data_IF_224217288789
#
_entry.id   IF_224217288789
#
_cell.length_a   1.000
_cell.length_b   1.000
_cell.length_c   1.000
_cell.angle_alpha   90.00
_cell.angle_beta   90.00
_cell.angle_gamma   90.00
#
_symmetry.space_group_name_H-M   'P 1'
#
loop_
_entity.id
_entity.type
_entity.pdbx_description
1 polymer ?
#
# COMPACT_ATOMS: atom_id res chain seq x y z
N UNK A 1 -56.43 -29.65 -35.41
CA UNK A 1 -55.46 -29.98 -33.37
C UNK A 1 -54.01 -29.74 -33.54
N UNK A 2 -53.50 -28.56 -33.25
CA UNK A 2 -51.86 -28.24 -33.87
C UNK A 2 -51.20 -28.16 -32.04
N UNK A 3 -50.38 -29.00 -31.91
CA UNK A 3 -49.57 -29.15 -30.77
C UNK A 3 -48.82 -28.10 -30.37
N UNK A 4 -48.59 -26.79 -29.48
CA UNK A 4 -47.68 -26.27 -29.19
C UNK A 4 -46.83 -27.12 -28.60
N UNK A 5 -45.33 -26.71 -28.88
CA UNK A 5 -44.39 -27.28 -28.07
C UNK A 5 -43.94 -26.09 -27.37
N UNK A 6 -44.53 -26.35 -26.15
CA UNK A 6 -43.58 -25.21 -24.95
C UNK A 6 -41.93 -25.75 -25.44
N UNK A 7 -41.08 -25.01 -25.25
CA UNK A 7 -39.66 -25.22 -25.53
C UNK A 7 -39.39 -24.20 -23.79
N UNK A 8 -39.06 -24.95 -22.88
CA UNK A 8 -38.35 -24.27 -22.03
C UNK A 8 -36.89 -23.87 -21.30
N UNK A 9 -36.98 -23.01 -21.95
CA UNK A 9 -35.45 -22.71 -21.84
C UNK A 9 -34.73 -22.44 -20.84
N UNK A 10 -34.38 -23.51 -19.92
CA UNK A 10 -33.27 -23.41 -18.94
C UNK A 10 -32.19 -22.47 -19.09
N UNK A 11 -32.51 -21.20 -17.95
CA UNK A 11 -31.17 -20.36 -17.79
C UNK A 11 -30.14 -21.15 -17.09
N UNK A 12 -29.93 -21.90 -17.49
CA UNK A 12 -28.05 -22.35 -16.48
C UNK A 12 -27.09 -21.20 -16.38
N UNK A 13 -27.09 -20.10 -15.28
CA UNK A 13 -26.46 -19.57 -14.77
C UNK A 13 -25.17 -20.50 -14.19
N UNK A 14 -24.78 -20.24 -15.08
CA UNK A 14 -23.05 -20.70 -14.62
C UNK A 14 -22.17 -19.50 -13.42
N UNK A 15 -22.37 -19.56 -12.51
CA UNK A 15 -22.04 -18.74 -11.22
C UNK A 15 -20.42 -19.29 -11.41
N UNK A 16 -19.65 -18.60 -12.53
CA UNK A 16 -18.17 -18.60 -12.59
C UNK A 16 -17.75 -17.98 -11.16
N UNK A 17 -17.62 -18.55 -9.99
CA UNK A 17 -16.66 -18.62 -9.04
C UNK A 17 -15.49 -18.19 -9.87
N UNK A 18 -14.74 -16.80 -9.25
CA UNK A 18 -13.54 -16.82 -9.29
C UNK A 18 -12.24 -18.06 -8.47
N UNK A 19 -11.34 -18.60 -9.75
CA UNK A 19 -10.78 -19.62 -8.59
C UNK A 19 -9.57 -18.61 -7.99
N UNK A 20 -9.63 -19.18 -6.83
CA UNK A 20 -8.90 -18.62 -5.81
C UNK A 20 -7.38 -19.37 -5.67
N UNK A 21 -6.45 -18.10 -6.08
CA UNK A 21 -4.81 -18.65 -6.55
C UNK A 21 -4.02 -18.93 -5.78
N UNK A 22 -4.50 -18.40 -4.25
CA UNK A 22 -3.32 -18.39 -3.55
C UNK A 22 -3.38 -17.26 -2.19
N UNK A 23 -2.17 -17.54 -1.29
CA UNK A 23 -2.46 -16.02 -0.12
C UNK A 23 -1.31 -15.43 -0.42
N UNK A 24 -1.43 -14.53 -0.01
CA UNK A 24 0.03 -13.87 0.21
C UNK A 24 -0.12 -13.23 1.38
N UNK A 25 1.40 -13.23 2.32
CA UNK A 25 1.58 -12.85 3.64
C UNK A 25 2.47 -11.39 2.85
N UNK A 26 2.62 -10.54 3.58
CA UNK A 26 3.24 -9.36 3.86
C UNK A 26 3.83 -8.60 5.09
N UNK A 27 5.05 -8.48 5.35
CA UNK A 27 5.47 -7.21 5.79
C UNK A 27 6.27 -5.84 5.30
N UNK A 28 6.21 -4.84 5.72
CA UNK A 28 7.38 -4.04 5.28
C UNK A 28 7.97 -2.99 6.44
N UNK A 29 8.94 -2.14 5.68
CA UNK A 29 8.97 -1.10 6.83
C UNK A 29 9.52 -0.32 5.89
N UNK A 30 9.04 1.26 6.55
CA UNK A 30 9.01 2.18 5.75
C UNK A 30 9.75 3.38 6.33
N UNK A 31 10.67 4.35 5.45
CA UNK A 31 10.84 5.88 5.77
C UNK A 31 10.51 6.69 5.19
N UNK A 32 10.57 7.71 5.83
CA UNK A 32 10.18 9.12 5.14
C UNK A 32 11.43 9.84 5.81
N UNK A 33 11.21 11.09 4.96
CA UNK A 33 12.19 11.94 5.28
C UNK A 33 11.97 13.35 4.20
N UNK A 34 11.60 14.24 5.67
CA UNK A 34 11.15 15.70 5.44
C UNK A 34 11.92 16.51 5.47
N UNK A 35 11.95 17.93 4.48
CA UNK A 35 13.17 19.05 4.78
C UNK A 35 12.92 20.17 5.78
N UNK A 36 13.49 20.71 6.54
CA UNK A 36 13.44 21.63 7.50
C UNK A 36 13.96 22.51 6.84
N UNK A 37 14.07 24.07 7.30
CA UNK A 37 15.05 25.55 7.18
C UNK A 37 16.29 24.89 8.18
N UNK A 38 16.54 23.82 9.05
CA UNK A 38 17.90 23.73 9.49
C UNK A 38 18.07 22.80 9.34
N UNK A 39 17.59 21.41 8.93
CA UNK A 39 18.46 20.27 8.67
C UNK A 39 17.00 19.37 8.18
N UNK A 40 17.57 18.27 7.29
CA UNK A 40 16.82 17.20 6.86
C UNK A 40 16.19 16.26 8.05
N UNK A 41 15.18 15.62 8.28
CA UNK A 41 15.09 14.64 9.09
C UNK A 41 14.39 13.70 8.66
N UNK A 42 15.07 12.82 9.66
CA UNK A 42 14.14 11.04 8.74
C UNK A 42 13.27 10.04 10.15
N UNK A 43 12.68 9.63 9.43
CA UNK A 43 11.81 8.38 10.56
C UNK A 43 12.04 7.04 9.69
N UNK A 44 11.75 5.90 10.61
CA UNK A 44 11.75 5.21 10.33
C UNK A 44 10.08 4.13 10.97
N UNK A 45 9.23 3.47 10.22
CA UNK A 45 8.13 2.53 11.30
C UNK A 45 8.07 1.42 10.46
N UNK A 46 7.90 0.13 10.88
CA UNK A 46 7.02 -0.66 10.33
C UNK A 46 5.83 -1.07 10.09
N UNK A 47 5.88 -1.63 9.21
CA UNK A 47 4.23 -1.98 8.80
C UNK A 47 3.93 -3.14 9.88
N UNK A 48 2.67 -3.14 10.07
CA UNK A 48 1.61 -4.51 10.69
C UNK A 48 2.08 -5.84 9.63
N UNK A 49 2.16 -6.64 10.26
CA UNK A 49 1.82 -7.61 9.09
C UNK A 49 0.73 -7.88 8.41
N UNK A 50 0.42 -8.39 7.09
CA UNK A 50 -0.85 -7.83 6.23
C UNK A 50 -0.69 -9.59 5.48
N UNK A 51 -2.09 -9.68 5.27
CA UNK A 51 -2.45 -10.66 3.69
C UNK A 51 -3.38 -10.06 2.74
N UNK A 52 -3.23 -11.20 2.18
CA UNK A 52 -4.27 -10.85 0.63
C UNK A 52 -4.78 -11.82 -0.13
N UNK A 53 -5.65 -12.31 -0.64
CA UNK A 53 -5.64 -13.29 -1.94
C UNK A 53 -5.16 -12.66 -2.95
N UNK A 54 -4.67 -13.92 -3.76
CA UNK A 54 -4.52 -14.05 -5.27
C UNK A 54 -5.71 -14.38 -5.86
N UNK A 55 -6.38 -14.13 -7.33
CA UNK A 55 -6.91 -13.98 -7.87
C UNK A 55 -6.54 -14.25 -9.24
N UNK A 56 -6.85 -15.73 -10.15
CA UNK A 56 -6.80 -15.74 -11.47
C UNK A 56 -7.77 -15.17 -12.37
N UNK A 57 -6.89 -14.27 -13.21
CA UNK A 57 -8.12 -13.60 -14.14
C UNK A 57 -8.15 -14.69 -14.72
N UNK A 58 -9.33 -14.46 -16.04
CA UNK A 58 -9.93 -15.37 -17.07
C UNK A 58 -9.03 -15.35 -18.30
N UNK A 59 -8.26 -14.36 -18.52
CA UNK A 59 -7.32 -14.86 -19.13
C UNK A 59 -5.68 -15.32 -18.81
N UNK A 60 -5.66 -16.02 -17.92
CA UNK A 60 -4.79 -16.22 -17.08
C UNK A 60 -3.48 -15.57 -15.81
N UNK A 61 -4.17 -13.43 -16.27
CA UNK A 61 -3.72 -13.25 -15.41
C UNK A 61 -3.73 -13.11 -14.06
N UNK A 62 -2.53 -12.72 -12.76
CA UNK A 62 -2.80 -12.85 -11.97
C UNK A 62 -3.49 -11.46 -11.14
N UNK A 63 -4.40 -11.21 -10.23
CA UNK A 63 -4.77 -9.58 -9.94
C UNK A 63 -4.78 -10.09 -8.06
N UNK A 64 -4.40 -8.85 -7.56
CA UNK A 64 -4.53 -9.08 -6.02
C UNK A 64 -6.28 -8.00 -5.96
N UNK A 65 -7.11 -8.33 -5.31
CA UNK A 65 -8.18 -7.15 -5.39
C UNK A 65 -8.10 -6.17 -4.83
N UNK A 66 -7.60 -6.77 -3.22
CA UNK A 66 -7.15 -5.62 -2.31
C UNK A 66 -5.91 -6.00 -1.31
N UNK A 67 -5.50 -5.46 -1.08
CA UNK A 67 -4.79 -5.09 0.42
C UNK A 67 -4.66 -4.01 1.19
N UNK A 68 -4.76 -4.16 2.45
CA UNK A 68 -4.72 -3.60 3.38
C UNK A 68 -3.59 -3.67 4.29
N UNK A 69 -2.78 -2.68 4.80
CA UNK A 69 -1.49 -2.12 4.90
C UNK A 69 -1.83 -1.17 6.59
N UNK A 70 -1.60 -1.88 7.87
CA UNK A 70 -1.92 -1.00 8.96
C UNK A 70 -0.07 -0.25 9.57
N UNK A 71 0.38 1.18 9.70
CA UNK A 71 1.49 1.29 10.72
C UNK A 71 0.70 1.78 11.84
N UNK A 72 1.10 1.69 12.28
CA UNK A 72 0.86 2.21 14.35
C UNK A 72 2.20 3.39 14.31
N UNK A 73 1.30 4.17 14.75
CA UNK A 73 1.89 6.18 15.32
C UNK A 73 2.77 6.16 16.61
N UNK A 74 2.65 5.11 17.34
CA UNK A 74 3.72 4.81 18.08
C UNK A 74 4.86 4.12 17.79
N UNK A 75 5.15 3.51 16.80
CA UNK A 75 6.05 2.73 16.25
C UNK A 75 7.05 3.98 15.49
N UNK A 76 6.31 4.61 14.87
CA UNK A 76 7.42 5.56 14.09
C UNK A 76 8.50 6.12 15.40
N UNK A 77 9.62 6.09 14.99
CA UNK A 77 11.48 6.30 15.02
C UNK A 77 11.71 7.52 14.38
N UNK A 78 12.37 8.56 15.08
CA UNK A 78 13.23 9.62 14.29
C UNK A 78 14.29 9.61 14.69
N UNK A 79 14.61 8.25 16.04
CA UNK A 79 16.13 8.57 16.54
C UNK A 79 16.21 9.71 17.28
N UNK A 80 14.90 10.13 17.99
CA UNK A 80 14.98 11.68 18.97
C UNK A 80 13.30 11.28 19.68
N UNK A 81 13.59 11.13 20.90
CA UNK A 81 11.86 11.03 21.81
C UNK A 81 11.38 11.87 21.50
N UNK A 82 11.95 13.57 21.62
CA UNK A 82 11.18 14.52 21.63
C UNK A 82 10.37 15.05 20.72
N UNK A 83 11.20 14.58 18.99
CA UNK A 83 10.32 14.44 18.18
C UNK A 83 9.60 13.51 17.95
N UNK A 84 9.50 12.55 18.36
CA UNK A 84 8.64 11.12 18.08
C UNK A 84 7.48 11.59 19.16
N UNK A 85 7.65 11.96 20.17
CA UNK A 85 6.23 12.61 20.61
C UNK A 85 5.60 13.56 19.95
N UNK A 86 5.94 14.65 19.26
CA UNK A 86 5.51 15.90 18.85
C UNK A 86 4.87 14.96 17.42
N UNK A 87 5.57 14.06 16.99
CA UNK A 87 4.66 12.94 15.67
C UNK A 87 3.33 12.42 15.97
N UNK A 88 3.80 11.87 17.36
CA UNK A 88 2.48 11.38 18.01
C UNK A 88 1.54 12.48 18.10
N UNK A 89 1.59 13.49 19.37
CA UNK A 89 1.05 14.89 19.48
C UNK A 89 0.29 15.40 17.75
N UNK A 90 0.88 15.24 17.00
CA UNK A 90 0.78 15.85 15.49
C UNK A 90 0.22 14.62 14.85
N UNK A 91 -0.15 13.72 14.81
CA UNK A 91 -0.83 12.93 14.35
C UNK A 91 -2.39 12.40 15.73
N UNK A 92 -2.26 12.71 16.49
CA UNK A 92 -3.49 12.28 17.79
C UNK A 92 -3.20 11.08 17.86
N UNK A 93 -2.22 10.19 18.08
CA UNK A 93 -2.31 8.46 18.55
C UNK A 93 -3.40 8.44 19.51
N UNK A 94 -3.63 9.14 20.43
CA UNK A 94 -4.95 8.62 21.26
C UNK A 94 -6.11 8.41 20.78
N UNK A 95 -6.10 8.87 19.78
CA UNK A 95 -7.33 9.39 19.13
C UNK A 95 -7.42 8.20 17.86
N UNK A 96 -6.50 8.31 17.03
CA UNK A 96 -5.97 7.88 15.90
C UNK A 96 -4.58 7.02 16.25
N UNK A 97 -4.51 5.86 16.30
CA UNK A 97 -3.25 5.07 16.28
C UNK A 97 -2.37 4.17 15.42
N UNK A 98 -3.27 4.55 14.26
CA UNK A 98 -3.01 3.70 12.90
C UNK A 98 -2.85 4.64 12.08
N UNK A 99 -2.03 4.70 11.10
CA UNK A 99 -2.11 5.10 9.90
C UNK A 99 -2.99 3.78 8.70
N UNK A 100 -3.38 4.35 7.87
CA UNK A 100 -4.20 2.75 7.10
C UNK A 100 -3.95 3.14 5.88
N UNK A 101 -3.13 2.01 5.29
CA UNK A 101 -3.23 1.75 3.63
C UNK A 101 -4.01 0.94 2.93
N UNK A 102 -4.60 1.38 1.75
CA UNK A 102 -6.07 0.11 0.78
C UNK A 102 -5.12 0.66 -0.36
N UNK A 103 -4.97 -0.69 -1.10
CA UNK A 103 -4.44 -1.26 -2.48
C UNK A 103 -5.50 -1.41 -3.36
N UNK A 104 -5.82 -1.39 -4.29
CA UNK A 104 -6.88 -2.46 -4.94
C UNK A 104 -6.45 -2.61 -6.40
N UNK A 105 -7.03 -3.94 -7.19
CA UNK A 105 -7.09 -4.33 -8.03
C UNK A 105 -5.30 -4.22 -9.44
N UNK A 106 -4.24 -5.09 -8.26
CA UNK A 106 -3.55 -4.81 -8.96
C UNK A 106 -3.11 -6.04 -9.40
N UNK A 107 -2.83 -5.35 -10.70
CA UNK A 107 -1.91 -6.51 -12.14
C UNK A 107 -0.71 -6.79 -11.58
N UNK A 108 -0.94 -7.83 -10.63
CA UNK A 108 1.04 -8.38 -10.22
C UNK A 108 1.67 -8.79 -11.66
N UNK A 109 0.97 -9.12 -12.95
CA UNK A 109 2.14 -9.54 -13.76
C UNK A 109 2.16 -8.39 -14.61
N UNK A 110 1.26 -7.38 -14.97
CA UNK A 110 1.69 -6.02 -15.32
C UNK A 110 3.15 -4.93 -14.47
N UNK A 111 2.75 -5.03 -13.26
CA UNK A 111 3.91 -4.61 -12.80
C UNK A 111 5.63 -5.49 -12.75
N UNK A 112 5.40 -7.01 -13.03
CA UNK A 112 6.06 -7.70 -13.24
C UNK A 112 6.76 -7.30 -14.52
N UNK A 113 6.37 -7.61 -15.23
CA UNK A 113 6.50 -6.46 -16.67
C UNK A 113 7.52 -5.49 -16.76
N UNK A 114 7.01 -4.38 -16.08
CA UNK A 114 7.25 -3.20 -15.82
C UNK A 114 8.49 -2.97 -15.62
N UNK A 115 8.53 -3.49 -14.66
CA UNK A 115 10.01 -3.29 -13.45
C UNK A 115 10.89 -3.70 -14.30
N UNK A 116 10.64 -5.55 -15.09
CA UNK A 116 11.89 -6.15 -15.83
C UNK A 116 11.87 -5.80 -17.23
N UNK A 117 11.49 -4.62 -18.18
CA UNK A 117 12.01 -4.08 -19.03
C UNK A 117 13.11 -3.79 -19.37
N UNK A 118 13.77 -3.17 -18.00
CA UNK A 118 15.36 -2.15 -18.54
C UNK A 118 15.98 -2.27 -16.90
N UNK A 119 17.12 -1.95 -16.75
CA UNK A 119 17.92 -1.39 -15.63
C UNK A 119 17.02 -0.69 -15.15
N UNK A 120 16.34 -0.82 -13.89
CA UNK A 120 15.93 0.47 -13.38
C UNK A 120 14.93 0.75 -13.71
N UNK A 121 13.67 -0.46 -14.26
CA UNK A 121 12.10 -0.36 -14.53
C UNK A 121 11.63 -0.34 -13.48
N UNK A 122 10.47 1.00 -13.72
CA UNK A 122 9.13 1.02 -12.59
C UNK A 122 7.63 0.56 -12.81
N UNK A 123 7.15 0.40 -12.11
CA UNK A 123 5.74 0.43 -12.18
C UNK A 123 4.94 1.07 -11.17
N UNK A 124 3.84 1.38 -11.42
CA UNK A 124 2.80 2.29 -10.97
C UNK A 124 1.77 1.63 -10.53
N UNK A 125 1.07 2.24 -9.09
CA UNK A 125 -0.40 1.82 -8.76
C UNK A 125 -0.84 3.04 -7.57
N UNK A 126 -2.14 3.02 -7.24
CA UNK A 126 -2.83 4.12 -6.93
C UNK A 126 -3.39 3.48 -5.21
N UNK A 127 -2.23 3.98 -4.13
CA UNK A 127 -2.51 3.90 -2.48
C UNK A 127 -3.22 4.93 -2.35
N UNK A 128 -4.23 4.36 -1.56
CA UNK A 128 -5.30 5.44 -0.53
C UNK A 128 -4.86 5.09 0.80
N UNK A 129 -4.34 6.16 0.80
CA UNK A 129 -3.91 6.21 2.13
C UNK A 129 -5.06 7.23 3.69
N UNK A 130 -5.33 6.80 4.27
CA UNK A 130 -6.31 7.26 5.36
C UNK A 130 -4.99 7.73 6.89
N UNK A 131 -4.83 9.10 6.79
CA UNK A 131 -4.10 9.49 8.22
C UNK A 131 -5.49 10.16 8.92
N UNK A 132 -5.11 10.08 10.32
CA UNK A 132 -6.68 10.09 11.18
C UNK A 132 -7.70 10.16 10.66
N UNK A 133 -8.35 11.25 9.85
CA UNK A 133 -9.90 11.62 9.48
C UNK A 133 -9.69 11.61 8.13
N UNK A 134 -8.86 11.61 7.65
CA UNK A 134 -8.45 12.28 6.16
C UNK A 134 -7.77 11.32 5.11
N UNK A 135 -9.10 11.07 3.82
CA UNK A 135 -8.36 10.07 3.24
C UNK A 135 -8.14 10.61 1.49
N UNK A 136 -6.60 10.48 1.26
CA UNK A 136 -6.38 10.51 -0.34
C UNK A 136 -5.50 9.19 -0.73
N UNK A 137 -5.90 9.50 -2.38
CA UNK A 137 -5.26 8.47 -3.07
C UNK A 137 -3.47 9.14 -3.68
N UNK A 138 -2.72 8.55 -3.66
CA UNK A 138 -1.87 8.70 -3.92
C UNK A 138 -0.86 7.91 -4.81
N UNK A 139 -0.37 8.41 -6.21
CA UNK A 139 0.72 7.62 -6.84
C UNK A 139 1.42 7.03 -6.51
N UNK A 140 1.87 5.48 -6.06
CA UNK A 140 3.07 4.62 -5.62
C UNK A 140 3.92 4.29 -6.59
N UNK A 141 5.68 4.55 -6.56
CA UNK A 141 6.04 4.07 -7.57
C UNK A 141 6.65 2.72 -7.10
N UNK A 142 6.59 1.64 -7.69
CA UNK A 142 7.34 0.53 -7.53
C UNK A 142 8.63 -0.05 -8.30
N UNK A 143 9.78 -0.22 -7.84
CA UNK A 143 10.95 -0.43 -8.09
C UNK A 143 12.09 -2.12 -7.47
N UNK A 144 12.69 -2.27 -7.99
CA UNK A 144 14.07 -3.39 -7.24
C UNK A 144 13.09 -4.64 -6.89
N UNK A 145 12.08 -5.01 -7.88
CA UNK A 145 11.47 -6.28 -7.35
C UNK A 145 12.43 -7.53 -8.17
N UNK A 146 12.33 -8.62 -7.09
CA UNK A 146 13.47 -9.46 -6.58
C UNK A 146 12.31 -10.85 -6.49
N UNK A 147 12.29 -12.01 -7.44
CA UNK A 147 11.73 -12.89 -7.20
C UNK A 147 12.59 -14.08 -6.53
N UNK A 148 12.26 -14.85 -5.61
CA UNK A 148 12.98 -16.05 -4.95
C UNK A 148 12.41 -17.62 -3.85
N UNK A 149 11.89 -17.97 -5.06
CA UNK A 149 11.21 -19.08 -4.76
C UNK A 149 9.82 -19.10 -4.68
N UNK A 150 9.24 -18.68 -3.04
CA UNK A 150 7.58 -18.19 -2.73
C UNK A 150 7.92 -16.83 -2.07
N UNK A 151 9.41 -16.37 -2.27
CA UNK A 151 9.36 -15.04 -1.62
C UNK A 151 9.67 -14.10 -2.96
N UNK A 152 8.70 -12.80 -2.45
CA UNK A 152 8.78 -12.03 -3.57
C UNK A 152 8.99 -10.05 -2.53
N UNK A 153 10.03 -9.78 -3.33
CA UNK A 153 10.55 -8.37 -2.74
C UNK A 153 11.13 -7.37 -3.36
N UNK A 154 10.35 -6.11 -3.08
CA UNK A 154 10.11 -5.08 -3.68
C UNK A 154 10.64 -3.99 -2.78
N UNK A 155 10.67 -2.52 -3.79
CA UNK A 155 10.93 -1.20 -3.21
C UNK A 155 9.61 -0.40 -3.43
N UNK A 156 8.89 0.35 -2.69
CA UNK A 156 8.00 1.70 -3.22
C UNK A 156 8.30 2.76 -2.72
N UNK A 157 8.38 4.01 -3.45
CA UNK A 157 8.14 5.26 -3.29
C UNK A 157 6.69 6.03 -3.24
N UNK A 158 6.45 6.81 -2.26
CA UNK A 158 5.21 8.01 -2.55
C UNK A 158 5.49 9.01 -2.16
N UNK A 159 5.19 9.90 -2.01
CA UNK A 159 5.00 11.97 -1.87
C UNK A 159 4.32 11.70 -0.73
N UNK A 160 4.00 11.94 0.10
CA UNK A 160 2.73 12.51 1.10
C UNK A 160 2.95 14.38 1.53
N UNK A 161 1.92 14.68 1.55
CA UNK A 161 1.48 16.47 1.97
C UNK A 161 0.84 15.90 3.16
N UNK A 162 1.78 17.23 4.41
CA UNK A 162 0.85 16.98 5.45
C UNK A 162 -0.36 17.83 5.65
N UNK A 163 -0.29 18.75 4.70
CA UNK A 163 -1.49 20.05 4.69
C UNK A 163 -2.72 19.14 3.62
N UNK A 164 -2.07 18.21 2.64
CA UNK A 164 -3.65 17.54 2.40
C UNK A 164 -4.32 16.33 3.75
N UNK A 165 -3.52 16.25 4.60
CA UNK A 165 -4.13 15.42 5.05
C UNK A 165 -4.38 16.06 6.98
N UNK A 166 -4.67 17.41 6.73
CA UNK A 166 -4.71 18.57 7.49
C UNK A 166 -3.96 18.57 8.67
N UNK A 167 -2.85 18.11 8.77
CA UNK A 167 -1.46 17.85 9.45
C UNK A 167 -1.04 19.25 9.48
N UNK A 168 -0.48 19.32 10.55
CA UNK A 168 1.13 20.65 10.79
C UNK A 168 2.12 20.58 11.22
N UNK A 169 2.44 20.39 10.67
CA UNK A 169 4.13 20.30 11.13
C UNK A 169 4.29 20.67 12.36
N UNK A 170 5.32 19.87 13.54
CA UNK A 170 5.68 20.39 14.75
C UNK A 170 6.51 22.08 14.25
N UNK A 171 6.19 23.16 15.31
CA UNK A 171 6.83 24.26 14.94
C UNK A 171 7.59 24.46 16.13
N UNK A 172 8.74 24.53 15.84
CA UNK A 172 9.93 25.42 17.01
C UNK A 172 10.28 26.52 17.44
N UNK A 173 9.93 27.08 18.42
CA UNK A 173 10.11 28.65 18.43
C UNK A 173 9.47 29.83 17.45
N UNK A 174 9.03 29.30 16.37
CA UNK A 174 8.24 30.06 15.29
C UNK A 174 9.35 30.02 14.10
N UNK A 175 10.57 30.02 13.92
CA UNK A 175 11.49 30.29 13.42
C UNK A 175 11.56 29.16 12.28
N UNK A 176 11.13 27.53 12.79
CA UNK A 176 11.46 27.15 11.94
C UNK A 176 10.40 26.35 11.15
N UNK A 177 10.27 26.10 10.00
CA UNK A 177 9.94 25.35 9.30
C UNK A 177 9.93 24.15 8.49
N UNK A 178 9.37 23.17 8.96
CA UNK A 178 8.98 21.93 7.44
C UNK A 178 8.38 22.32 6.45
N UNK A 179 9.29 21.38 5.30
CA UNK A 179 8.23 21.80 3.89
C UNK A 179 7.21 20.63 4.03
N UNK A 180 5.66 21.15 3.40
CA UNK A 180 4.91 20.33 3.63
C UNK A 180 5.28 18.82 2.92
N UNK A 181 6.07 18.26 1.66
CA UNK A 181 5.62 16.93 1.61
C UNK A 181 6.83 16.34 2.15
N UNK A 182 6.80 15.41 2.37
CA UNK A 182 7.92 14.30 2.56
C UNK A 182 7.58 12.94 1.52
N UNK A 183 8.74 12.30 1.44
CA UNK A 183 8.63 11.61 0.58
C UNK A 183 9.12 10.23 1.81
N UNK A 184 7.92 9.30 1.35
CA UNK A 184 8.17 8.02 1.96
C UNK A 184 8.71 6.83 1.31
N UNK A 185 10.08 6.39 1.43
CA UNK A 185 10.16 4.83 0.82
C UNK A 185 10.18 3.74 1.33
N UNK A 186 9.57 2.28 1.06
CA UNK A 186 9.55 1.24 1.74
C UNK A 186 10.14 0.04 1.22
N UNK A 187 10.44 -0.98 2.05
CA UNK A 187 11.07 -1.93 1.39
C UNK A 187 9.89 -3.30 2.05
N UNK A 188 8.94 -4.19 0.71
CA UNK A 188 8.06 -4.69 0.96
C UNK A 188 9.13 -6.32 1.05
N UNK A 189 8.34 -7.07 1.54
CA UNK A 189 8.35 -8.37 1.63
C UNK A 189 7.43 -9.35 1.26
N UNK A 190 7.10 -9.88 0.72
CA UNK A 190 6.00 -10.70 0.43
C UNK A 190 6.38 -12.63 0.56
N UNK A 191 5.66 -13.26 1.26
CA UNK A 191 5.33 -14.70 1.12
C UNK A 191 4.17 -15.25 0.14
N UNK A 192 4.36 -15.87 -0.13
CA UNK A 192 3.16 -16.28 -1.64
C UNK A 192 3.13 -17.65 -0.97
N UNK A 193 1.90 -18.15 -0.84
CA UNK A 193 1.62 -19.49 -0.69
C UNK A 193 0.32 -20.03 -1.73
N UNK A 194 0.45 -20.96 -2.32
CA UNK A 194 -0.24 -21.44 -3.30
C UNK A 194 -1.15 -22.47 -2.39
N UNK A 195 -2.80 -22.20 -2.92
CA UNK A 195 -3.48 -23.77 -3.01
C UNK A 195 -3.62 -24.47 -3.55
N UNK A 196 -3.05 -25.83 -3.40
CA UNK A 196 -3.12 -27.14 -4.46
C UNK A 196 -4.01 -27.63 -4.37
#
# INVERSE_FOLDING_TARGET
MMKMVRIAIAFLLLSASPAWAGEIKGTCSLRFVGVSTLHDFSGTVPCQPFSAGLVKSADGGTTIPAVEVDVLVDGMDTENESRDDKLREMFQSDRFPRIHGTVKDIDADGIRREVGKEEGGKAFFDLTLTVRDVERTIQTTVTNLREEGNQVGFDVEFPVSLKEFGLKAPSFLGIFRVRDKLTVTGNVLLEISSKE
#
